data_IF_126359114264
#
_entry.id   IF_126359114264
#
_cell.length_a   1.000
_cell.length_b   1.000
_cell.length_c   1.000
_cell.angle_alpha   90.00
_cell.angle_beta   90.00
_cell.angle_gamma   90.00
#
_symmetry.space_group_name_H-M   'P 1'
#
loop_
_entity.id
_entity.type
_entity.pdbx_description
1 polymer ?
#
# COMPACT_ATOMS: atom_id res chain seq x y z
N UNK A 1 13.48 -61.83 38.94
CA UNK A 1 12.43 -60.73 38.50
C UNK A 1 13.12 -60.07 37.05
N UNK A 2 12.72 -60.66 35.51
CA UNK A 2 13.16 -60.12 34.41
C UNK A 2 12.42 -59.10 34.04
N UNK A 3 12.66 -57.88 33.34
CA UNK A 3 12.22 -57.13 32.60
C UNK A 3 13.48 -56.62 31.40
N UNK A 4 13.43 -56.89 30.14
CA UNK A 4 14.17 -57.07 29.23
C UNK A 4 14.35 -55.58 28.24
N UNK A 5 15.33 -55.13 27.96
CA UNK A 5 15.43 -53.78 27.17
C UNK A 5 15.02 -54.36 25.60
N UNK A 6 14.26 -53.87 25.03
CA UNK A 6 13.18 -54.29 23.72
C UNK A 6 14.02 -53.14 22.96
N UNK A 7 14.78 -53.79 22.04
CA UNK A 7 15.30 -53.58 20.84
C UNK A 7 13.96 -53.49 19.24
N UNK A 8 13.35 -52.43 18.61
CA UNK A 8 12.80 -53.05 17.68
C UNK A 8 13.06 -51.98 16.57
N UNK A 9 12.40 -51.47 15.29
CA UNK A 9 14.00 -51.32 14.30
C UNK A 9 13.51 -50.69 12.70
N UNK A 10 15.10 -50.37 12.67
CA UNK A 10 14.43 -49.17 11.84
C UNK A 10 13.77 -49.46 10.34
N UNK A 11 12.55 -49.12 9.82
CA UNK A 11 12.11 -49.47 9.08
C UNK A 11 12.49 -48.56 7.72
N UNK A 12 12.87 -49.12 6.33
CA UNK A 12 13.42 -49.03 5.16
C UNK A 12 12.48 -49.03 3.81
N UNK A 13 11.52 -48.13 3.50
CA UNK A 13 11.38 -48.30 2.04
C UNK A 13 10.38 -47.35 1.95
N UNK A 14 10.08 -46.02 1.20
CA UNK A 14 10.15 -45.33 0.42
C UNK A 14 10.50 -45.13 -1.01
N UNK A 15 10.27 -45.77 -1.56
CA UNK A 15 10.32 -45.62 -2.85
C UNK A 15 8.85 -46.65 -3.65
N UNK A 16 7.82 -46.04 -4.29
CA UNK A 16 7.12 -46.37 -4.99
C UNK A 16 5.72 -45.17 -4.97
N UNK A 17 5.71 -44.17 -4.20
CA UNK A 17 4.59 -43.39 -3.91
C UNK A 17 4.70 -41.99 -5.25
N UNK A 18 6.46 -41.47 -5.03
CA UNK A 18 6.13 -40.43 -5.90
C UNK A 18 6.38 -40.30 -7.38
N UNK A 19 6.77 -41.68 -7.74
CA UNK A 19 6.19 -41.87 -9.01
C UNK A 19 5.02 -40.92 -9.76
N UNK A 20 3.82 -41.71 -9.29
CA UNK A 20 2.01 -41.65 -9.65
C UNK A 20 1.88 -40.26 -9.42
N UNK A 21 2.08 -40.00 -8.17
CA UNK A 21 2.00 -38.28 -8.23
C UNK A 21 2.35 -37.33 -9.52
N UNK A 22 3.65 -37.45 -9.80
CA UNK A 22 4.43 -36.64 -10.71
C UNK A 22 3.72 -37.01 -12.24
N UNK A 23 3.10 -38.37 -12.67
CA UNK A 23 2.37 -38.52 -13.81
C UNK A 23 1.37 -37.75 -14.12
N UNK A 24 0.65 -37.27 -12.76
CA UNK A 24 -1.05 -36.97 -12.63
C UNK A 24 -0.97 -35.24 -12.97
N UNK A 25 0.24 -34.63 -12.07
CA UNK A 25 0.77 -33.41 -12.44
C UNK A 25 1.00 -33.03 -13.84
N UNK A 26 1.38 -33.66 -14.76
CA UNK A 26 1.99 -33.59 -15.88
C UNK A 26 0.76 -33.52 -16.52
N UNK A 27 -0.76 -34.49 -16.71
CA UNK A 27 -1.25 -34.00 -17.11
C UNK A 27 -2.48 -33.57 -17.08
N UNK A 28 -2.66 -32.70 -15.61
CA UNK A 28 -2.84 -31.07 -15.35
C UNK A 28 -2.59 -30.53 -15.69
N UNK A 29 -0.73 -30.16 -16.27
CA UNK A 29 -0.54 -28.97 -16.23
C UNK A 29 -0.63 -28.51 -18.31
N UNK A 30 -1.38 -29.94 -19.22
CA UNK A 30 -1.93 -28.94 -20.64
C UNK A 30 -3.16 -28.85 -20.72
N UNK A 31 -3.81 -29.17 -19.88
CA UNK A 31 -5.52 -28.45 -20.02
C UNK A 31 -5.66 -27.16 -19.72
N UNK A 32 -4.75 -26.05 -19.25
CA UNK A 32 -4.77 -24.76 -19.01
C UNK A 32 -4.34 -23.60 -20.20
N UNK A 33 -3.98 -24.33 -20.81
CA UNK A 33 -3.19 -23.36 -22.16
C UNK A 33 -3.88 -22.15 -22.60
N UNK A 34 -5.31 -23.55 -22.88
CA UNK A 34 -5.87 -22.82 -24.51
C UNK A 34 -6.78 -21.27 -24.35
N UNK A 35 -7.34 -21.76 -23.06
CA UNK A 35 -8.54 -21.18 -22.62
C UNK A 35 -8.17 -19.36 -22.50
N UNK A 36 -6.90 -19.31 -22.12
CA UNK A 36 -6.15 -17.59 -22.04
C UNK A 36 -5.73 -17.21 -23.44
N UNK A 37 -5.70 -17.93 -24.48
CA UNK A 37 -4.88 -17.45 -25.47
C UNK A 37 -5.85 -16.98 -26.27
N UNK A 38 -7.53 -17.37 -26.68
CA UNK A 38 -8.35 -17.29 -27.59
C UNK A 38 -8.83 -16.06 -26.74
N UNK A 39 -9.25 -15.76 -25.23
CA UNK A 39 -10.13 -13.96 -25.06
C UNK A 39 -9.03 -13.15 -25.44
N UNK A 40 -7.30 -13.52 -24.92
CA UNK A 40 -6.55 -12.41 -25.91
C UNK A 40 -6.87 -12.44 -27.33
N UNK A 41 -6.64 -13.01 -27.98
CA UNK A 41 -6.63 -13.29 -29.56
C UNK A 41 -8.36 -12.16 -30.07
N UNK A 42 -9.12 -12.64 -29.35
CA UNK A 42 -10.21 -11.84 -29.69
C UNK A 42 -10.90 -10.29 -29.20
N UNK A 43 -9.82 -10.33 -28.34
CA UNK A 43 -9.97 -8.98 -27.81
C UNK A 43 -9.41 -7.71 -28.59
N UNK A 44 -7.94 -8.60 -29.43
CA UNK A 44 -7.31 -7.94 -30.29
C UNK A 44 -7.72 -7.34 -31.35
N UNK A 45 -8.49 -8.57 -31.88
CA UNK A 45 -9.46 -8.43 -32.97
C UNK A 45 -10.43 -7.54 -33.07
N UNK A 46 -11.28 -7.41 -31.98
CA UNK A 46 -12.17 -5.90 -31.93
C UNK A 46 -11.16 -4.44 -32.18
N UNK A 47 -9.84 -4.79 -31.65
CA UNK A 47 -9.25 -3.28 -31.61
C UNK A 47 -8.88 -2.85 -33.01
N UNK A 48 -8.95 -3.90 -34.17
CA UNK A 48 -8.96 -3.29 -35.29
C UNK A 48 -9.85 -2.98 -36.06
N UNK A 49 -11.13 -2.79 -35.45
CA UNK A 49 -12.18 -2.10 -36.37
C UNK A 49 -11.74 -0.38 -36.12
N UNK A 50 -12.28 -0.10 -36.90
CA UNK A 50 -11.70 1.75 -37.17
C UNK A 50 -13.33 2.30 -36.93
N UNK A 51 -14.16 1.43 -37.12
CA UNK A 51 -15.98 2.02 -36.76
C UNK A 51 -16.18 1.56 -35.02
N UNK A 52 -15.92 2.96 -34.52
CA UNK A 52 -16.23 3.16 -33.12
C UNK A 52 -17.49 2.19 -32.27
N UNK A 53 -18.83 2.10 -33.49
CA UNK A 53 -19.76 1.94 -33.09
C UNK A 53 -19.86 0.31 -33.06
N UNK A 54 -19.37 -0.55 -33.65
CA UNK A 54 -18.91 -1.31 -34.22
C UNK A 54 -17.59 -2.14 -33.73
N UNK A 55 -16.72 -1.33 -32.83
CA UNK A 55 -15.73 -1.77 -32.11
C UNK A 55 -16.40 -1.62 -30.62
N UNK A 56 -16.92 -0.84 -30.03
CA UNK A 56 -17.83 -1.28 -28.88
C UNK A 56 -18.60 -2.46 -29.12
N UNK A 57 -19.57 -2.59 -29.54
CA UNK A 57 -20.56 -3.74 -29.99
C UNK A 57 -19.62 -4.75 -29.82
N UNK A 58 -18.60 -4.82 -30.34
CA UNK A 58 -17.43 -5.94 -30.60
C UNK A 58 -16.63 -6.19 -29.06
N UNK A 59 -16.86 -5.87 -28.50
CA UNK A 59 -16.45 -5.73 -26.66
C UNK A 59 -17.65 -5.69 -25.80
N UNK A 60 -18.69 -5.61 -26.20
CA UNK A 60 -19.88 -5.66 -25.49
C UNK A 60 -20.40 -6.92 -25.52
N UNK A 61 -20.28 -7.84 -26.61
CA UNK A 61 -20.35 -9.06 -27.21
C UNK A 61 -19.91 -10.04 -26.39
N UNK A 62 -18.59 -9.56 -26.61
CA UNK A 62 -17.17 -10.26 -25.56
C UNK A 62 -17.59 -10.21 -24.06
N UNK A 63 -17.64 -9.32 -23.62
CA UNK A 63 -18.30 -9.39 -21.92
C UNK A 63 -19.51 -9.85 -21.66
N UNK A 64 -20.91 -10.57 -22.63
CA UNK A 64 -21.12 -10.92 -22.46
C UNK A 64 -22.54 -9.98 -22.31
N UNK A 65 -22.16 -8.51 -22.62
CA UNK A 65 -23.34 -7.45 -21.89
C UNK A 65 -24.24 -7.51 -23.89
N UNK A 66 -25.14 -7.63 -23.17
CA UNK A 66 -26.33 -7.50 -24.87
C UNK A 66 -26.75 -6.40 -25.32
N UNK A 67 -26.35 -6.42 -27.03
CA UNK A 67 -26.38 -5.18 -27.73
C UNK A 67 -27.95 -4.34 -26.70
N UNK A 68 -27.56 -3.27 -26.51
CA UNK A 68 -28.43 -2.53 -26.43
C UNK A 68 -28.98 -1.86 -27.87
N UNK A 69 -30.01 -1.91 -28.35
CA UNK A 69 -30.72 -1.90 -29.78
C UNK A 69 -30.46 -0.35 -30.00
N UNK A 70 -29.54 0.07 -31.01
CA UNK A 70 -29.00 1.61 -31.56
C UNK A 70 -30.08 2.15 -32.28
N UNK A 71 -31.30 2.30 -31.47
CA UNK A 71 -32.37 2.94 -32.15
C UNK A 71 -31.03 4.50 -32.30
N UNK A 72 -31.27 4.37 -33.80
CA UNK A 72 -30.67 5.58 -35.35
C UNK A 72 -29.88 6.63 -34.36
N UNK A 73 -28.53 6.60 -34.85
CA UNK A 73 -27.92 7.41 -34.26
C UNK A 73 -27.90 8.50 -34.83
N UNK A 74 -28.96 9.06 -35.86
CA UNK A 74 -29.04 10.11 -36.10
C UNK A 74 -30.30 11.41 -35.72
N UNK A 75 -30.72 10.96 -34.32
CA UNK A 75 -31.36 11.99 -33.45
C UNK A 75 -30.59 12.39 -32.45
N UNK A 76 -29.87 12.26 -31.99
CA UNK A 76 -28.64 12.61 -30.96
C UNK A 76 -28.01 14.06 -31.49
N UNK A 77 -28.28 14.85 -31.26
CA UNK A 77 -27.51 16.60 -31.73
C UNK A 77 -25.98 16.25 -31.84
N UNK A 78 -25.52 16.75 -32.19
CA UNK A 78 -23.73 16.84 -32.17
C UNK A 78 -23.57 16.50 -30.97
N UNK A 79 -22.47 15.73 -30.81
CA UNK A 79 -22.28 14.78 -30.02
C UNK A 79 -21.89 15.89 -28.45
N UNK A 80 -21.99 15.91 -27.56
CA UNK A 80 -21.19 17.06 -26.67
C UNK A 80 -19.70 17.10 -27.33
N UNK A 81 -18.99 18.02 -27.16
CA UNK A 81 -17.54 18.48 -27.59
C UNK A 81 -17.17 17.56 -26.28
N UNK A 82 -16.21 16.73 -26.80
CA UNK A 82 -15.75 15.98 -25.17
C UNK A 82 -15.11 17.09 -24.30
N UNK A 83 -16.11 16.93 -22.79
CA UNK A 83 -15.34 17.70 -21.90
C UNK A 83 -14.56 17.74 -21.74
N UNK A 84 -13.05 18.20 -21.81
CA UNK A 84 -11.81 17.78 -21.87
C UNK A 84 -12.06 17.86 -20.24
N UNK A 85 -12.08 16.25 -19.95
CA UNK A 85 -11.68 15.45 -18.68
C UNK A 85 -11.25 16.50 -17.37
N UNK A 86 -12.15 16.48 -16.48
CA UNK A 86 -11.57 17.38 -15.61
C UNK A 86 -10.42 17.14 -14.81
N UNK A 87 -9.08 18.01 -15.11
CA UNK A 87 -7.93 17.07 -15.01
C UNK A 87 -7.88 16.78 -13.38
N UNK A 88 -7.47 15.28 -13.08
CA UNK A 88 -7.88 15.17 -11.31
C UNK A 88 -6.64 15.69 -10.77
N UNK A 89 -7.09 16.39 -9.66
CA UNK A 89 -5.87 16.90 -8.68
C UNK A 89 -5.60 15.92 -7.82
N UNK A 90 -4.48 16.34 -7.53
CA UNK A 90 -3.05 15.23 -6.69
C UNK A 90 -4.36 14.90 -5.26
N UNK A 91 -5.10 15.67 -4.59
CA UNK A 91 -5.06 14.75 -3.34
C UNK A 91 -6.87 14.25 -3.90
N UNK A 92 -7.31 14.66 -5.12
CA UNK A 92 -8.47 13.84 -5.58
C UNK A 92 -8.03 12.72 -6.07
N UNK A 93 -6.06 12.31 -6.61
CA UNK A 93 -5.94 11.32 -6.76
C UNK A 93 -5.53 10.33 -5.39
N UNK A 94 -4.94 10.78 -4.52
CA UNK A 94 -4.54 10.03 -3.24
C UNK A 94 -5.35 9.46 -2.92
N UNK A 95 -6.66 10.45 -2.39
CA UNK A 95 -7.63 10.19 -1.83
C UNK A 95 -9.13 9.73 -2.39
N UNK A 96 -9.46 9.27 -3.87
CA UNK A 96 -10.10 8.80 -4.56
C UNK A 96 -11.30 9.90 -4.14
N UNK A 97 -10.69 11.43 -4.24
CA UNK A 97 -12.27 12.27 -3.39
C UNK A 97 -13.57 12.58 -4.94
N UNK A 98 -13.29 12.20 -6.08
CA UNK A 98 -13.92 12.95 -6.86
C UNK A 98 -14.44 11.24 -7.62
N UNK A 99 -15.48 11.05 -8.74
CA UNK A 99 -15.98 9.90 -8.82
C UNK A 99 -15.14 9.49 -10.04
N UNK A 100 -14.35 10.23 -11.07
CA UNK A 100 -13.49 10.26 -12.08
C UNK A 100 -11.92 9.25 -11.31
N UNK A 101 -11.72 9.64 -10.20
CA UNK A 101 -10.15 9.19 -8.75
C UNK A 101 -10.74 8.05 -8.24
N UNK A 102 -12.04 6.79 -8.66
CA UNK A 102 -12.31 6.01 -8.01
C UNK A 102 -11.85 4.65 -8.43
N UNK A 103 -11.12 3.86 -7.54
CA UNK A 103 -10.32 2.98 -8.24
C UNK A 103 -10.83 1.80 -8.62
N UNK A 104 -12.53 1.57 -7.62
CA UNK A 104 -13.13 0.09 -7.23
C UNK A 104 -12.78 -0.13 -5.92
N UNK A 105 -13.73 -1.80 -5.32
CA UNK A 105 -13.57 -1.73 -3.77
C UNK A 105 -12.31 -2.62 -3.56
N UNK A 106 -11.20 -2.40 -2.38
CA UNK A 106 -10.51 -2.90 -2.22
C UNK A 106 -9.46 -2.58 -2.98
N UNK A 107 -9.25 -1.62 -3.58
CA UNK A 107 -7.90 -1.17 -4.78
C UNK A 107 -7.01 -1.14 -3.49
N UNK A 108 -5.77 -2.12 -3.68
CA UNK A 108 -4.76 -1.54 -2.89
C UNK A 108 -3.73 -0.27 -3.90
N UNK A 109 -3.50 1.01 -3.02
CA UNK A 109 -3.21 1.80 -3.87
C UNK A 109 -1.86 2.69 -2.64
N UNK A 110 -1.41 3.24 -3.67
CA UNK A 110 0.04 3.68 -2.81
C UNK A 110 -0.70 5.17 -1.74
N UNK A 111 -0.10 5.46 -0.68
CA UNK A 111 -0.68 5.60 0.36
C UNK A 111 0.62 7.25 0.60
N UNK A 112 1.84 6.74 0.78
CA UNK A 112 3.08 7.88 1.17
C UNK A 112 3.60 6.98 -0.05
N UNK A 113 5.36 7.96 -0.47
CA UNK A 113 5.99 7.91 -1.45
C UNK A 113 6.91 6.09 -0.89
N UNK A 114 6.46 5.74 -2.08
CA UNK A 114 7.17 4.23 -2.09
C UNK A 114 8.67 4.26 -3.05
N UNK A 115 9.44 3.88 -1.90
CA UNK A 115 10.93 4.14 -2.59
C UNK A 115 11.94 3.01 -1.94
N UNK A 116 12.91 2.73 -3.22
CA UNK A 116 14.69 2.15 -2.84
C UNK A 116 15.26 2.96 -2.53
N UNK A 117 16.35 3.65 -2.31
CA UNK A 117 17.77 4.26 -1.93
C UNK A 117 18.86 3.32 -1.43
N UNK A 118 19.25 2.77 -2.92
CA UNK A 118 20.42 1.62 -2.63
C UNK A 118 21.47 2.17 -1.61
N UNK A 119 21.90 3.39 -1.76
CA UNK A 119 22.82 3.98 -0.57
C UNK A 119 22.65 5.40 -0.18
N UNK A 120 22.57 5.45 1.29
CA UNK A 120 22.21 6.30 2.61
C UNK A 120 23.60 6.57 3.35
N UNK A 121 23.60 7.76 3.66
CA UNK A 121 25.09 7.80 4.24
C UNK A 121 24.45 8.62 5.64
N UNK A 122 24.33 7.82 6.53
CA UNK A 122 24.61 8.97 8.64
C UNK A 122 25.94 9.19 8.68
N UNK A 123 26.37 10.24 8.85
CA UNK A 123 27.88 9.97 9.41
C UNK A 123 27.85 10.22 10.90
N UNK A 124 26.95 10.22 12.06
CA UNK A 124 26.37 9.68 13.18
C UNK A 124 25.64 8.57 13.66
N UNK A 125 26.12 7.24 12.84
CA UNK A 125 24.93 6.36 13.32
C UNK A 125 24.75 6.02 15.06
N UNK A 126 23.68 5.63 15.63
CA UNK A 126 23.52 5.52 17.31
C UNK A 126 23.74 4.44 17.60
N UNK A 127 25.08 3.80 17.27
CA UNK A 127 25.82 2.63 18.13
C UNK A 127 25.86 2.54 19.26
N UNK A 128 26.13 3.73 20.45
CA UNK A 128 25.53 3.56 21.85
C UNK A 128 24.47 3.11 21.77
N UNK A 129 23.13 2.71 21.21
CA UNK A 129 21.93 2.08 21.98
C UNK A 129 21.85 0.77 21.54
N UNK A 130 22.31 0.14 20.24
CA UNK A 130 22.74 -0.95 19.78
C UNK A 130 23.80 -1.32 20.05
N UNK A 131 24.85 -1.19 20.70
CA UNK A 131 25.54 -2.05 21.59
C UNK A 131 25.00 -2.00 23.29
N UNK A 132 23.98 -1.39 23.51
CA UNK A 132 23.58 -1.42 24.87
C UNK A 132 22.98 -3.02 24.29
N UNK A 133 22.22 -3.47 23.51
CA UNK A 133 21.59 -4.69 23.32
C UNK A 133 22.46 -6.02 22.84
N UNK A 134 23.56 -5.00 22.23
CA UNK A 134 24.73 -6.22 21.41
C UNK A 134 25.73 -5.37 21.75
N UNK A 135 26.66 -5.51 22.54
CA UNK A 135 28.21 -5.00 22.64
C UNK A 135 29.05 -5.26 21.58
N UNK A 136 28.79 -6.34 21.30
CA UNK A 136 29.83 -7.19 19.52
C UNK A 136 29.40 -5.86 18.47
N UNK A 137 28.29 -5.61 18.50
CA UNK A 137 27.76 -4.78 17.33
C UNK A 137 28.31 -3.58 16.59
N UNK A 138 28.55 -3.75 15.53
CA UNK A 138 29.08 -2.12 14.91
C UNK A 138 28.19 -1.70 13.69
N UNK A 139 27.94 -0.47 13.63
CA UNK A 139 27.48 -0.03 12.74
C UNK A 139 27.93 0.52 11.29
N UNK A 140 28.06 -0.03 10.12
CA UNK A 140 28.45 1.11 9.21
C UNK A 140 27.55 2.01 9.08
N UNK A 141 28.70 3.34 8.23
CA UNK A 141 27.50 4.37 8.00
C UNK A 141 26.64 4.14 7.10
N UNK A 142 27.59 3.86 5.40
CA UNK A 142 26.19 3.71 4.14
C UNK A 142 25.18 2.46 4.83
N UNK A 143 23.92 2.56 4.08
CA UNK A 143 22.80 2.33 4.01
C UNK A 143 21.89 1.79 3.26
N UNK A 144 21.22 0.53 2.56
CA UNK A 144 20.47 0.49 1.78
C UNK A 144 18.86 1.24 2.71
N UNK A 145 17.83 2.19 2.34
CA UNK A 145 16.84 2.71 2.84
C UNK A 145 15.65 2.56 1.81
N UNK A 146 14.98 2.13 2.48
CA UNK A 146 13.26 1.74 1.53
C UNK A 146 12.31 1.99 2.54
N UNK A 147 11.01 2.14 1.67
CA UNK A 147 9.67 2.58 2.44
C UNK A 147 8.95 2.06 1.69
N UNK A 148 7.99 1.03 1.81
CA UNK A 148 7.05 0.67 1.19
C UNK A 148 5.21 1.71 2.11
N UNK A 149 4.83 2.17 1.44
CA UNK A 149 3.39 2.82 1.83
C UNK A 149 2.17 2.57 0.69
N UNK A 150 1.78 1.65 1.67
CA UNK A 150 -0.09 1.50 0.86
C UNK A 150 -0.91 1.44 1.64
N UNK A 151 -2.25 2.21 1.10
CA UNK A 151 -3.69 1.74 1.72
C UNK A 151 -4.52 1.58 0.66
N UNK A 152 -5.73 0.99 1.41
CA UNK A 152 -6.76 0.43 0.70
C UNK A 152 -8.26 0.68 1.45
N UNK A 153 -9.40 1.08 0.66
CA UNK A 153 -10.51 1.16 0.95
C UNK A 153 -11.42 0.34 1.65
N UNK A 154 -11.38 0.21 3.09
CA UNK A 154 -12.24 -0.71 3.76
C UNK A 154 -13.55 -0.63 3.95
N UNK A 155 -14.12 0.73 3.88
CA UNK A 155 -15.76 1.05 3.51
C UNK A 155 -15.89 2.87 2.64
N UNK A 156 -16.84 2.33 1.40
CA UNK A 156 -16.72 3.51 1.30
C UNK A 156 -18.31 4.36 1.11
N UNK A 157 -18.30 5.44 1.18
CA UNK A 157 -19.80 6.08 1.58
C UNK A 157 -20.03 6.10 2.69
N UNK A 158 -19.63 5.97 3.44
CA UNK A 158 -20.56 5.36 5.35
C UNK A 158 -21.20 6.00 5.49
N UNK A 159 -22.90 5.19 5.91
CA UNK A 159 -23.98 5.65 5.98
C UNK A 159 -24.63 6.55 5.03
N UNK A 160 -23.91 6.51 3.99
CA UNK A 160 -24.31 7.14 2.58
C UNK A 160 -24.19 8.48 2.39
N UNK A 161 -22.99 8.82 3.19
CA UNK A 161 -22.69 10.71 3.61
C UNK A 161 -20.86 10.22 2.56
N UNK A 162 -20.66 11.36 2.28
CA UNK A 162 -19.59 11.62 1.69
C UNK A 162 -17.61 11.35 2.33
N UNK A 163 -18.26 10.02 2.61
CA UNK A 163 -16.76 9.72 4.12
C UNK A 163 -16.24 8.26 3.39
N UNK A 164 -14.81 8.19 3.82
CA UNK A 164 -14.59 6.94 3.36
C UNK A 164 -13.36 6.14 4.39
N UNK A 165 -13.80 5.10 4.75
CA UNK A 165 -12.87 4.61 5.95
C UNK A 165 -11.06 3.79 5.04
N UNK A 166 -10.51 3.78 5.76
CA UNK A 166 -8.93 3.43 4.90
C UNK A 166 -8.14 2.70 6.05
N UNK A 167 -7.89 1.70 5.59
CA UNK A 167 -6.56 1.22 6.19
C UNK A 167 -5.18 1.49 5.36
N UNK A 168 -4.43 1.74 6.16
CA UNK A 168 -2.92 2.20 5.91
C UNK A 168 -2.21 1.59 6.14
N UNK A 169 -1.10 1.46 5.58
CA UNK A 169 0.50 0.43 6.49
C UNK A 169 1.15 1.33 5.86
N UNK A 170 2.39 2.13 6.48
CA UNK A 170 3.59 2.40 6.14
C UNK A 170 4.67 1.58 6.57
N UNK A 171 6.00 1.23 6.12
CA UNK A 171 6.86 0.60 6.54
C UNK A 171 8.28 0.90 6.26
N UNK A 172 9.41 1.49 7.14
CA UNK A 172 10.33 1.91 6.68
C UNK A 172 11.61 1.24 7.54
N UNK A 173 12.24 0.60 6.47
CA UNK A 173 13.66 -0.09 6.83
C UNK A 173 15.02 0.65 6.76
N UNK A 174 15.77 0.72 7.51
CA UNK A 174 17.46 0.83 7.52
C UNK A 174 18.04 -0.35 7.20
N UNK A 175 19.07 -1.12 6.10
CA UNK A 175 19.44 -1.72 5.86
C UNK A 175 20.94 -1.92 5.98
N UNK A 176 21.76 -2.70 7.07
CA UNK A 176 23.41 -2.70 6.94
C UNK A 176 23.92 -3.33 5.77
N UNK A 177 23.51 -3.47 4.66
CA UNK A 177 23.87 -4.22 3.21
C UNK A 177 25.22 -4.13 3.16
N UNK A 178 25.96 -3.32 3.39
CA UNK A 178 27.44 -3.17 3.68
C UNK A 178 28.22 -3.51 4.42
N UNK A 179 27.43 -3.96 5.52
CA UNK A 179 28.14 -4.67 6.80
C UNK A 179 28.33 -6.14 6.50
N UNK A 180 28.93 -6.93 5.44
CA UNK A 180 29.63 -8.24 5.37
C UNK A 180 29.90 -8.66 6.29
N UNK A 181 30.58 -8.23 7.22
CA UNK A 181 31.31 -8.74 8.51
C UNK A 181 30.09 -9.22 9.32
N UNK A 182 29.32 -8.76 9.41
CA UNK A 182 28.16 -8.70 10.33
C UNK A 182 26.71 -9.50 9.54
N UNK A 183 27.00 -10.43 8.92
CA UNK A 183 26.15 -10.34 8.03
C UNK A 183 24.75 -10.13 7.79
N UNK A 184 25.19 -8.62 7.17
CA UNK A 184 24.23 -7.64 6.32
C UNK A 184 23.09 -7.35 7.21
N UNK A 185 22.67 -7.26 8.33
CA UNK A 185 21.46 -7.29 9.05
C UNK A 185 20.65 -5.71 8.67
N UNK A 186 19.51 -5.94 8.99
CA UNK A 186 18.86 -4.91 9.13
C UNK A 186 19.24 -4.07 10.64
N UNK A 187 19.30 -2.81 10.56
CA UNK A 187 19.14 -2.08 11.57
C UNK A 187 17.85 -1.94 12.43
N UNK A 188 17.19 -1.04 11.67
CA UNK A 188 15.90 -1.22 12.05
C UNK A 188 14.80 -1.18 11.06
N UNK A 189 13.46 -1.31 11.67
CA UNK A 189 12.29 -1.76 10.81
C UNK A 189 11.39 -0.64 11.49
N UNK A 190 10.72 0.51 10.93
CA UNK A 190 9.32 1.11 11.58
C UNK A 190 8.36 0.30 11.08
N UNK A 191 7.47 -0.11 11.64
CA UNK A 191 5.75 -0.38 11.13
C UNK A 191 4.82 0.99 11.79
N UNK A 192 4.06 1.11 10.51
CA UNK A 192 3.20 1.81 11.00
C UNK A 192 1.71 1.96 10.51
N UNK A 193 1.07 1.13 11.10
CA UNK A 193 -0.30 1.06 10.41
C UNK A 193 -1.36 1.61 11.21
N UNK A 194 -2.38 2.71 9.93
CA UNK A 194 -3.18 3.73 10.29
C UNK A 194 -4.24 3.16 10.03
N UNK A 195 -5.55 3.58 10.62
CA UNK A 195 -6.95 3.68 10.42
C UNK A 195 -8.02 5.15 10.32
N UNK A 196 -7.87 5.53 8.99
CA UNK A 196 -8.20 6.63 8.26
C UNK A 196 -9.89 6.68 8.16
N UNK A 197 -10.60 7.70 8.97
CA UNK A 197 -11.58 7.77 8.46
C UNK A 197 -11.68 9.17 7.95
N UNK A 198 -11.77 9.24 6.36
CA UNK A 198 -11.33 10.31 5.65
C UNK A 198 -12.99 11.14 4.66
N UNK A 199 -13.27 12.33 5.13
CA UNK A 199 -14.41 13.07 4.47
C UNK A 199 -13.88 13.88 3.41
N UNK A 200 -14.57 13.37 2.71
CA UNK A 200 -14.64 14.54 1.26
C UNK A 200 -15.09 15.58 1.09
N UNK A 201 -13.87 16.57 0.85
CA UNK A 201 -14.56 18.41 1.00
C UNK A 201 -14.20 18.86 -0.37
N UNK A 202 -14.83 20.01 -0.37
CA UNK A 202 -14.26 20.84 -1.75
C UNK A 202 -14.67 22.65 -1.15
N UNK A 203 -14.67 23.15 -0.56
CA UNK A 203 -15.04 24.24 -0.13
C UNK A 203 -13.64 25.60 -0.87
N UNK A 204 -13.77 26.52 -0.53
CA UNK A 204 -12.96 27.71 -1.21
C UNK A 204 -12.39 28.61 -0.42
N UNK A 205 -11.21 28.84 -0.27
CA UNK A 205 -11.27 29.79 1.03
C UNK A 205 -9.94 30.86 0.69
N UNK A 206 -9.96 32.20 0.39
CA UNK A 206 -9.10 32.53 0.04
C UNK A 206 -8.34 32.47 -1.19
N UNK A 207 -8.55 31.59 -1.70
CA UNK A 207 -8.20 30.70 -3.28
C UNK A 207 -7.57 29.60 -3.07
N UNK A 208 -7.90 29.14 -2.12
CA UNK A 208 -7.62 27.66 -1.72
C UNK A 208 -8.58 26.87 -1.55
N UNK A 209 -8.46 25.59 -2.26
CA UNK A 209 -9.26 24.42 -2.20
C UNK A 209 -9.07 23.46 -0.53
N UNK A 210 -10.49 23.03 -0.09
CA UNK A 210 -10.14 22.71 0.92
C UNK A 210 -10.20 21.23 0.58
N UNK A 211 -9.67 20.19 0.30
CA UNK A 211 -10.27 18.77 -0.44
C UNK A 211 -10.85 17.51 0.49
N UNK A 212 -9.73 17.94 1.43
CA UNK A 212 -10.40 16.55 2.65
C UNK A 212 -10.06 16.96 4.14
N UNK A 213 -10.31 16.32 5.00
CA UNK A 213 -10.25 16.06 6.23
C UNK A 213 -10.04 14.77 6.93
N UNK A 214 -9.21 14.05 7.29
CA UNK A 214 -9.22 13.20 7.90
C UNK A 214 -8.99 13.26 9.46
N UNK A 215 -9.31 12.15 9.87
CA UNK A 215 -8.94 11.72 11.34
C UNK A 215 -8.64 10.11 11.75
N UNK A 216 -8.25 10.04 12.57
CA UNK A 216 -8.03 7.99 12.64
C UNK A 216 -6.97 8.18 14.32
N UNK A 217 -6.77 6.34 13.72
CA UNK A 217 -6.17 6.16 14.88
C UNK A 217 -4.72 5.63 14.01
N UNK A 218 -3.13 6.04 14.52
CA UNK A 218 -2.12 5.43 14.12
C UNK A 218 -1.27 4.96 15.32
N UNK A 219 -0.87 3.56 15.06
CA UNK A 219 -0.03 3.07 15.57
C UNK A 219 1.85 2.65 15.03
N UNK A 220 2.87 3.56 15.58
CA UNK A 220 4.03 3.29 15.04
C UNK A 220 4.85 2.24 16.23
N UNK A 221 5.86 1.31 15.60
CA UNK A 221 6.33 1.06 16.29
C UNK A 221 7.62 0.10 15.67
N UNK A 222 8.85 -0.41 16.41
CA UNK A 222 9.90 -0.57 15.66
C UNK A 222 9.99 -2.17 15.94
N UNK A 223 8.87 -2.83 16.43
CA UNK A 223 8.79 -4.48 16.53
C UNK A 223 10.12 -5.33 17.46
N UNK A 224 11.11 -4.15 18.10
CA UNK A 224 12.16 -4.81 18.70
C UNK A 224 11.73 -5.17 19.95
N UNK A 225 12.86 -5.98 21.00
CA UNK A 225 12.41 -6.26 22.12
C UNK A 225 13.31 -5.01 22.82
N UNK A 226 13.17 -4.71 24.28
CA UNK A 226 13.74 -4.49 25.04
C UNK A 226 15.63 -4.37 24.59
N UNK A 227 16.68 -3.46 25.23
CA UNK A 227 16.36 -2.21 25.33
C UNK A 227 15.65 -1.29 24.33
N UNK A 228 15.86 -1.78 23.15
CA UNK A 228 15.68 -1.27 22.02
C UNK A 228 14.16 -0.81 21.09
N UNK A 229 13.14 -1.63 21.92
CA UNK A 229 12.01 -1.39 22.05
C UNK A 229 11.53 0.30 21.77
N UNK A 230 11.25 0.37 20.55
CA UNK A 230 10.11 2.08 20.67
C UNK A 230 8.85 1.83 19.54
N UNK A 231 8.19 2.50 20.83
CA UNK A 231 6.48 2.55 20.20
C UNK A 231 6.23 3.98 20.38
N UNK A 232 4.47 4.22 20.14
CA UNK A 232 3.80 5.13 20.54
C UNK A 232 2.80 4.87 19.80
N UNK A 233 1.18 5.26 20.40
CA UNK A 233 0.09 5.30 20.04
C UNK A 233 -0.74 7.04 19.46
N UNK A 234 -1.36 7.41 18.58
CA UNK A 234 -1.41 8.63 18.40
C UNK A 234 -2.95 8.97 17.43
N UNK A 235 -3.90 9.50 17.99
CA UNK A 235 -4.85 10.59 17.35
C UNK A 235 -4.53 11.33 16.72
N UNK A 236 -4.30 11.13 15.01
CA UNK A 236 -4.14 12.03 14.22
C UNK A 236 -5.33 12.50 13.37
N UNK A 237 -5.11 13.82 13.29
CA UNK A 237 -6.05 14.45 12.43
C UNK A 237 -5.34 15.46 10.95
N UNK A 238 -5.50 15.34 9.59
CA UNK A 238 -5.03 16.23 8.42
C UNK A 238 -6.04 16.54 7.75
N UNK A 239 -5.45 17.72 6.90
CA UNK A 239 -6.25 18.83 6.07
C UNK A 239 -5.73 18.78 4.79
N UNK A 240 -6.50 18.78 3.66
CA UNK A 240 -5.37 18.67 2.10
C UNK A 240 -5.83 20.13 1.92
N UNK A 241 -5.19 21.11 1.34
CA UNK A 241 -5.59 21.89 0.50
C UNK A 241 -4.62 22.39 -0.73
N UNK A 242 -5.24 22.83 -1.78
CA UNK A 242 -4.60 23.09 -3.01
C UNK A 242 -4.94 24.59 -3.59
N UNK A 243 -3.89 25.05 -4.56
CA UNK A 243 -4.09 26.11 -4.75
C UNK A 243 -3.11 26.00 -6.54
N UNK A 244 -3.58 26.08 -7.70
CA UNK A 244 -3.21 26.09 -8.91
C UNK A 244 -2.20 24.59 -8.91
N UNK A 245 -0.99 24.77 -8.75
CA UNK A 245 0.23 23.61 -8.90
C UNK A 245 0.46 23.59 -7.55
N UNK A 246 0.13 23.87 -6.62
CA UNK A 246 0.26 23.78 -5.28
C UNK A 246 -0.59 22.67 -3.97
N UNK A 247 -0.28 21.56 -3.71
CA UNK A 247 -0.77 21.28 -2.54
C UNK A 247 -0.30 21.05 -1.49
N UNK A 248 -0.79 21.24 -0.05
CA UNK A 248 -0.60 21.22 1.41
C UNK A 248 -1.34 20.55 2.13
N UNK A 249 -0.45 19.56 2.88
CA UNK A 249 -1.02 18.53 3.32
C UNK A 249 -0.71 19.21 4.83
N UNK A 250 -1.57 19.39 5.89
CA UNK A 250 -1.46 19.53 7.09
C UNK A 250 -1.83 18.51 8.08
N UNK A 251 -0.94 18.15 8.96
CA UNK A 251 -1.64 16.96 10.14
C UNK A 251 -0.92 17.19 11.49
N UNK A 252 -1.84 17.16 11.98
CA UNK A 252 -1.70 17.18 13.40
C UNK A 252 -1.38 16.09 14.59
N UNK A 253 -1.10 15.57 15.67
CA UNK A 253 -1.65 14.37 16.60
C UNK A 253 -1.65 14.76 17.87
N UNK A 254 -2.43 13.76 18.51
CA UNK A 254 -2.60 13.59 19.89
C UNK A 254 -1.56 12.55 20.17
N UNK A 255 -0.59 12.03 21.05
CA UNK A 255 -0.08 11.39 22.03
C UNK A 255 -1.49 10.70 22.71
N UNK A 256 -1.22 9.57 22.49
CA UNK A 256 -1.87 9.05 23.69
C UNK A 256 -1.06 8.19 24.45
N UNK A 257 -1.21 8.68 25.88
CA UNK A 257 0.02 8.82 26.82
C UNK A 257 -0.24 7.11 27.12
N UNK A 258 0.61 6.56 27.95
CA UNK A 258 1.04 5.23 28.32
C UNK A 258 1.53 4.91 29.67
N UNK A 259 1.66 3.99 30.13
CA UNK A 259 1.96 3.83 31.84
C UNK A 259 3.55 4.08 31.44
N UNK A 260 4.11 4.37 33.03
CA UNK A 260 5.42 4.51 32.86
C UNK A 260 6.60 3.26 32.91
N UNK A 261 5.55 2.30 33.05
CA UNK A 261 5.94 1.10 32.52
C UNK A 261 6.00 0.32 31.71
N UNK A 262 5.23 0.95 30.79
CA UNK A 262 5.24 0.20 29.35
C UNK A 262 5.77 1.58 28.26
N UNK A 263 6.11 2.63 28.92
CA UNK A 263 6.40 3.89 27.76
C UNK A 263 8.05 3.51 27.46
N UNK A 264 8.19 2.86 26.22
CA UNK A 264 9.59 2.74 25.44
C UNK A 264 10.37 3.74 25.30
N UNK A 265 9.78 5.16 25.18
CA UNK A 265 10.02 6.45 24.42
C UNK A 265 9.69 7.41 25.22
N UNK A 266 9.61 8.22 26.66
CA UNK A 266 8.56 9.22 27.28
C UNK A 266 9.10 10.15 26.99
N UNK A 267 10.27 10.71 26.39
CA UNK A 267 10.61 11.79 25.83
C UNK A 267 10.11 11.70 24.61
N UNK A 268 9.43 11.26 24.04
CA UNK A 268 9.76 10.98 21.94
C UNK A 268 8.95 12.43 21.60
N UNK A 269 7.89 13.17 22.72
CA UNK A 269 7.76 14.09 21.26
C UNK A 269 8.52 15.18 21.81
N UNK A 270 9.12 15.58 22.48
CA UNK A 270 10.33 16.36 22.20
C UNK A 270 10.60 16.64 21.40
N UNK A 271 11.47 15.72 20.28
CA UNK A 271 11.91 15.77 19.22
C UNK A 271 10.95 15.29 17.90
N UNK A 272 9.67 14.53 18.17
CA UNK A 272 8.90 14.81 16.74
C UNK A 272 7.89 15.56 17.10
N UNK A 273 7.54 16.20 18.00
CA UNK A 273 6.51 17.78 18.19
C UNK A 273 5.20 16.88 18.11
N UNK A 274 4.12 17.57 17.39
CA UNK A 274 2.85 17.79 17.53
C UNK A 274 1.84 17.48 16.31
N UNK A 275 3.21 17.43 15.16
CA UNK A 275 2.43 17.51 13.61
C UNK A 275 3.62 18.03 12.75
N UNK A 276 3.33 17.59 11.68
CA UNK A 276 4.07 17.64 10.35
C UNK A 276 3.63 18.78 9.22
N UNK A 277 3.94 18.96 8.71
CA UNK A 277 3.77 19.74 6.89
C UNK A 277 4.31 19.32 5.85
N UNK A 278 3.40 18.92 4.68
CA UNK A 278 3.98 18.66 3.50
C UNK A 278 3.48 19.73 2.73
N UNK A 279 4.63 20.24 1.60
CA UNK A 279 4.20 20.86 0.41
C UNK A 279 4.71 19.80 -0.90
N UNK A 280 3.84 20.02 -1.88
CA UNK A 280 4.08 19.74 -3.51
C UNK A 280 3.93 20.61 -4.08
N UNK A 281 4.71 20.93 -5.22
CA UNK A 281 4.55 21.48 -6.03
C UNK A 281 4.85 20.78 -7.63
N UNK A 282 3.95 21.19 -8.32
CA UNK A 282 3.94 20.26 -9.85
C UNK A 282 4.24 21.53 -10.81
N UNK A 283 5.39 21.24 -11.75
CA UNK A 283 6.00 21.95 -12.28
C UNK A 283 5.88 21.47 -13.87
#
# INVERSE_FOLDING_TARGET
>A
MNIQSACCPCFSREKNFVGYITIILILLGMASTEAFSDTSRDLAACAKIEDDAKRLNCYDGLSGRKPRDLASAEELGEPPSPKKGREVSYFSQLWELDRESRRGKYAIVPHRSNYVLPFTYNDSPNIAAVREADPGKNLKRPEVKFQLSIKTKIWQDILGQEMDLWFGYTQQSFWQFYNFDDSSPFRETNYEPELLLNFRTDYSLLGWKGRFLNVGFNHQSNGQSEPLSRSWNRIVASAGFERGNFSLLLKGWYRIPESAEDDDNPKMGKYLGYGEIWGYYFW
#
